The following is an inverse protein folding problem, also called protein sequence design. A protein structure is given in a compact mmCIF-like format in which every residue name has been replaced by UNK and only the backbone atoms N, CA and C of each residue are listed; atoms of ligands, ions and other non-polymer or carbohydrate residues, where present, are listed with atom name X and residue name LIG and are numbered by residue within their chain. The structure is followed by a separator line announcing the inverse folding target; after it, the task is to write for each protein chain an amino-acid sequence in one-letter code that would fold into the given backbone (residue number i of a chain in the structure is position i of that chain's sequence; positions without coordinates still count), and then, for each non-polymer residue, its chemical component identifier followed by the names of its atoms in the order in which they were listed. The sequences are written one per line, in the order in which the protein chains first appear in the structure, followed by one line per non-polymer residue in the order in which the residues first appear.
data_IF_753083185486
#
_entry.id   IF_753083185486
#
_cell.length_a   1.000
_cell.length_b   1.000
_cell.length_c   1.000
_cell.angle_alpha   90.00
_cell.angle_beta   90.00
_cell.angle_gamma   90.00
#
_symmetry.space_group_name_H-M   'P 1'
#
loop_
_entity.id
_entity.type
_entity.pdbx_description
1 polymer ?
#
# COMPACT_ATOMS: atom_id res chain seq x y z
N UNK A 1 -11.09 -0.12 -9.23
CA UNK A 1 -11.83 -1.47 -8.79
C UNK A 1 -11.35 -2.21 -9.54
N UNK A 2 -11.85 -2.62 -11.37
CA UNK A 2 -11.20 -3.24 -12.48
C UNK A 2 -10.27 -3.74 -11.64
N UNK A 3 -9.18 -2.67 -12.45
CA UNK A 3 -7.52 -3.23 -12.08
C UNK A 3 -6.80 -3.34 -11.10
N UNK A 4 -7.63 -3.28 -9.67
CA UNK A 4 -7.37 -4.19 -8.52
C UNK A 4 -8.09 -5.34 -8.56
N UNK A 5 -8.85 -6.24 -9.46
CA UNK A 5 -9.66 -7.01 -9.10
C UNK A 5 -10.73 -7.11 -7.98
N UNK A 6 -11.11 -5.92 -7.76
CA UNK A 6 -12.17 -5.38 -6.01
C UNK A 6 -13.72 -6.13 -6.97
N UNK A 7 -14.49 -6.33 -6.48
CA UNK A 7 -15.97 -6.58 -7.25
C UNK A 7 -16.30 -5.37 -7.54
N UNK A 8 -17.36 -5.69 -8.02
CA UNK A 8 -17.91 -4.50 -8.81
C UNK A 8 -18.68 -3.58 -7.06
N UNK A 9 -19.44 -4.57 -6.27
CA UNK A 9 -20.48 -4.11 -5.51
C UNK A 9 -19.49 -4.30 -4.50
N UNK A 10 -18.24 -3.76 -4.10
CA UNK A 10 -17.41 -3.49 -2.84
C UNK A 10 -17.92 -2.40 -2.23
N UNK A 11 -17.87 -1.27 -3.08
CA UNK A 11 -17.95 0.22 -2.86
C UNK A 11 -19.47 0.21 -3.09
N UNK A 12 -20.23 0.92 -2.48
CA UNK A 12 -21.58 1.89 -2.67
C UNK A 12 -20.88 2.90 -3.10
N UNK A 13 -22.07 3.69 -3.84
CA UNK A 13 -21.60 4.77 -4.10
C UNK A 13 -22.85 5.68 -3.44
N UNK A 14 -23.17 6.32 -2.58
CA UNK A 14 -24.15 7.28 -1.77
C UNK A 14 -24.02 8.71 -2.28
N UNK A 15 -24.76 9.62 -2.64
CA UNK A 15 -25.02 10.59 -3.19
C UNK A 15 -25.99 11.94 -2.22
N UNK A 16 -26.37 12.93 -2.45
CA UNK A 16 -27.57 13.83 -1.47
C UNK A 16 -28.86 12.85 -1.83
N UNK A 17 -29.29 12.38 -2.95
CA UNK A 17 -30.26 12.14 -3.61
C UNK A 17 -30.84 10.56 -2.71
N UNK A 18 -29.66 9.52 -2.35
CA UNK A 18 -29.89 8.39 -1.69
C UNK A 18 -29.47 8.41 -0.46
N UNK A 19 -28.80 9.14 -0.08
CA UNK A 19 -27.93 9.29 1.08
C UNK A 19 -29.05 8.84 2.54
N UNK A 20 -30.28 9.35 2.34
CA UNK A 20 -31.22 9.23 3.60
C UNK A 20 -32.00 7.58 3.89
N UNK A 21 -31.77 7.24 2.56
CA UNK A 21 -32.45 5.72 2.30
C UNK A 21 -31.08 4.88 2.64
N UNK A 22 -29.67 4.96 1.88
CA UNK A 22 -28.82 4.37 2.03
C UNK A 22 -27.81 4.27 3.25
N UNK A 23 -27.61 5.29 3.24
CA UNK A 23 -26.68 6.05 4.94
C UNK A 23 -27.60 5.60 6.36
N UNK A 24 -26.87 4.42 7.36
CA UNK A 24 -28.10 4.33 8.26
C UNK A 24 -26.97 4.87 9.52
N UNK A 25 -25.57 4.94 8.93
CA UNK A 25 -24.27 5.61 10.38
C UNK A 25 -23.65 4.48 10.81
N UNK A 26 -23.92 3.14 10.48
CA UNK A 26 -23.29 2.51 11.61
C UNK A 26 -22.07 1.31 10.78
N UNK A 27 -22.16 2.08 9.41
CA UNK A 27 -21.53 1.22 8.52
C UNK A 27 -20.16 2.14 7.99
N UNK A 28 -19.21 1.31 7.59
CA UNK A 28 -17.89 1.95 6.92
C UNK A 28 -18.22 2.77 6.05
N UNK A 29 -17.80 3.94 6.16
CA UNK A 29 -17.96 4.92 5.64
C UNK A 29 -17.12 5.80 4.72
N UNK A 30 -16.90 6.43 3.53
CA UNK A 30 -16.15 8.08 3.63
C UNK A 30 -16.83 9.18 2.68
N UNK A 31 -16.73 9.72 2.77
CA UNK A 31 -16.91 10.86 1.96
C UNK A 31 -16.01 11.85 1.09
N UNK A 32 -16.59 12.02 0.35
CA UNK A 32 -15.75 13.11 -0.80
C UNK A 32 -16.47 14.20 -0.79
N UNK A 33 -16.28 15.70 -0.49
CA UNK A 33 -16.55 16.69 -0.33
C UNK A 33 -15.98 17.76 -1.36
N UNK A 34 -16.57 17.68 -2.63
CA UNK A 34 -16.22 18.59 -3.49
C UNK A 34 -16.70 20.17 -3.34
N UNK A 35 -15.64 20.96 -3.40
CA UNK A 35 -15.61 22.31 -2.98
C UNK A 35 -16.61 23.22 -4.27
N UNK A 36 -16.77 24.22 -4.13
CA UNK A 36 -17.92 25.27 -4.73
C UNK A 36 -17.80 26.45 -4.09
N UNK A 37 -17.53 27.71 -5.11
CA UNK A 37 -17.15 29.09 -4.98
C UNK A 37 -18.16 29.54 -5.44
N UNK A 38 -18.99 28.92 -5.85
CA UNK A 38 -19.88 29.64 -6.66
C UNK A 38 -21.58 29.76 -6.49
N UNK A 39 -21.60 29.91 -4.43
CA UNK A 39 -22.69 30.43 -3.64
C UNK A 39 -22.21 29.60 -2.37
N UNK A 40 -23.43 29.38 -1.51
CA UNK A 40 -23.51 29.11 -0.24
C UNK A 40 -23.57 27.69 -0.23
N UNK A 41 -22.57 27.02 0.42
CA UNK A 41 -22.43 25.37 0.85
C UNK A 41 -23.36 24.92 1.04
N UNK A 42 -23.85 23.47 0.45
CA UNK A 42 -24.56 22.54 0.23
C UNK A 42 -24.60 21.77 1.21
N UNK A 43 -25.19 20.93 1.79
CA UNK A 43 -25.03 19.95 2.36
C UNK A 43 -24.40 19.87 3.82
N UNK A 44 -24.37 21.09 4.26
CA UNK A 44 -23.71 21.50 5.39
C UNK A 44 -24.35 20.35 6.79
N UNK A 45 -25.77 20.35 6.62
CA UNK A 45 -26.37 19.45 7.70
C UNK A 45 -25.97 17.95 7.61
N UNK A 46 -25.61 17.72 6.20
CA UNK A 46 -25.23 16.10 6.18
C UNK A 46 -23.53 15.94 6.56
N UNK A 47 -23.26 17.10 6.15
CA UNK A 47 -21.50 16.94 6.52
C UNK A 47 -21.39 17.01 8.23
N UNK A 48 -21.99 17.70 8.90
CA UNK A 48 -22.36 17.70 10.47
C UNK A 48 -22.50 16.40 10.98
N UNK A 49 -23.53 16.10 9.96
CA UNK A 49 -23.71 14.48 10.70
C UNK A 49 -22.67 13.57 10.82
N UNK A 50 -21.92 13.63 9.58
CA UNK A 50 -20.83 12.40 9.47
C UNK A 50 -20.02 12.60 10.14
N UNK A 51 -19.48 13.96 10.18
CA UNK A 51 -18.39 14.55 11.76
C UNK A 51 -18.42 14.16 12.90
N UNK A 52 -20.21 13.96 13.19
CA UNK A 52 -20.38 13.38 14.78
C UNK A 52 -20.76 11.83 14.31
N UNK A 53 -20.79 10.96 13.67
CA UNK A 53 -20.66 9.68 13.09
C UNK A 53 -19.14 9.36 13.13
N UNK A 54 -18.40 9.91 13.03
CA UNK A 54 -16.62 9.60 12.89
C UNK A 54 -16.19 9.40 11.55
N UNK A 55 -17.21 9.78 10.50
CA UNK A 55 -16.75 9.31 9.14
C UNK A 55 -15.78 10.17 8.87
N UNK A 56 -14.87 9.65 7.93
CA UNK A 56 -13.84 10.45 7.65
C UNK A 56 -14.25 11.32 6.03
N UNK A 57 -13.76 12.45 6.60
CA UNK A 57 -14.28 13.14 4.77
C UNK A 57 -12.83 13.88 4.00
N UNK A 58 -13.35 13.93 2.99
CA UNK A 58 -11.62 14.53 2.19
C UNK A 58 -12.44 15.59 1.43
N UNK A 59 -11.52 16.68 1.55
CA UNK A 59 -12.00 17.82 0.99
C UNK A 59 -11.49 18.30 -0.14
N UNK A 60 -11.86 17.89 -1.36
CA UNK A 60 -11.84 18.47 -2.57
C UNK A 60 -11.99 19.74 -3.06
N UNK A 61 -10.71 20.25 -3.58
CA UNK A 61 -11.17 21.73 -4.08
C UNK A 61 -10.17 22.04 -5.33
N UNK A 62 -10.84 23.29 -6.32
CA UNK A 62 -10.44 23.07 -7.48
C UNK A 62 -9.30 24.14 -7.70
N UNK A 63 -9.63 25.85 -7.14
CA UNK A 63 -9.03 26.55 -7.02
C UNK A 63 -8.23 26.91 -5.74
N UNK A 64 -9.41 27.34 -4.83
CA UNK A 64 -8.76 27.94 -3.60
C UNK A 64 -9.44 27.37 -2.33
N UNK A 65 -8.64 26.34 -1.55
CA UNK A 65 -9.19 25.53 -0.45
C UNK A 65 -9.91 26.59 0.69
N UNK A 66 -9.11 28.10 0.70
CA UNK A 66 -10.21 28.78 1.87
C UNK A 66 -11.50 29.16 1.30
N UNK A 67 -11.84 29.32 -0.23
CA UNK A 67 -12.89 30.19 -0.60
C UNK A 67 -14.05 28.75 -1.08
N UNK A 68 -13.63 27.64 -1.40
CA UNK A 68 -14.12 26.45 -2.37
C UNK A 68 -15.08 25.35 -0.47
N UNK A 69 -14.19 25.66 0.30
CA UNK A 69 -14.46 24.28 1.20
C UNK A 69 -14.95 25.34 2.40
N UNK A 70 -16.07 24.56 3.74
CA UNK A 70 -16.65 24.93 4.24
C UNK A 70 -15.85 24.98 5.75
N UNK A 71 -16.35 26.09 6.98
CA UNK A 71 -15.35 26.16 7.92
C UNK A 71 -15.48 25.04 8.81
N UNK A 72 -16.03 24.06 8.62
CA UNK A 72 -16.68 22.35 9.44
C UNK A 72 -15.15 21.78 8.66
N UNK A 73 -14.94 22.16 7.41
CA UNK A 73 -13.85 21.04 6.76
C UNK A 73 -12.37 21.98 7.44
N UNK A 74 -12.42 22.87 7.29
CA UNK A 74 -10.92 23.54 7.08
C UNK A 74 -9.89 23.04 7.70
N UNK A 75 -10.15 22.12 8.82
CA UNK A 75 -9.24 21.50 10.12
C UNK A 75 -8.97 20.44 9.05
N UNK A 76 -9.09 19.83 8.27
CA UNK A 76 -8.89 18.35 7.47
C UNK A 76 -7.51 19.06 6.10
N UNK A 77 -6.63 17.99 6.06
CA UNK A 77 -6.32 17.84 4.72
C UNK A 77 -7.11 17.87 3.61
N UNK A 78 -6.72 19.05 2.48
CA UNK A 78 -8.11 18.89 1.48
C UNK A 78 -6.69 17.98 0.08
N UNK A 79 -7.51 17.87 -0.85
CA UNK A 79 -6.88 17.68 -2.02
C UNK A 79 -7.28 18.68 -3.31
N UNK A 80 -6.11 19.32 -3.70
CA UNK A 80 -6.45 20.16 -5.14
C UNK A 80 -7.07 19.57 -6.61
N UNK A 81 -8.19 19.40 -6.89
CA UNK A 81 -8.06 18.52 -8.11
C UNK A 81 -7.48 18.60 -8.87
N UNK A 82 -6.77 18.08 -9.93
CA UNK A 82 -7.32 17.95 -11.20
C UNK A 82 -7.10 16.39 -11.93
N UNK A 83 -6.73 16.21 -12.99
CA UNK A 83 -7.19 15.00 -14.16
C UNK A 83 -6.22 14.16 -13.70
N UNK A 84 -4.73 14.10 -13.46
CA UNK A 84 -3.84 13.38 -12.46
C UNK A 84 -4.21 12.76 -11.09
N UNK A 85 -4.83 13.51 -10.11
CA UNK A 85 -5.33 13.34 -8.58
C UNK A 85 -6.79 12.08 -8.74
N UNK A 86 -6.93 12.17 -9.80
CA UNK A 86 -8.23 11.16 -9.80
C UNK A 86 -7.62 9.06 -9.13
N UNK A 87 -6.68 8.82 -9.61
CA UNK A 87 -5.93 7.79 -9.09
C UNK A 87 -5.51 7.94 -7.34
N UNK A 88 -4.75 8.84 -7.09
CA UNK A 88 -4.25 9.27 -5.70
C UNK A 88 -5.97 9.41 -4.35
N UNK A 89 -7.12 10.25 -5.20
CA UNK A 89 -8.20 10.28 -4.35
C UNK A 89 -8.56 8.67 -4.57
N UNK A 90 -9.38 8.08 -5.26
CA UNK A 90 -9.11 6.43 -5.17
C UNK A 90 -8.51 5.92 -4.71
N UNK A 91 -6.92 5.24 -4.47
CA UNK A 91 -6.23 4.99 -3.23
C UNK A 91 -6.35 5.26 -1.59
N UNK A 92 -6.64 6.98 -1.59
CA UNK A 92 -7.23 7.21 -0.25
C UNK A 92 -8.78 6.37 0.38
N UNK A 93 -9.44 6.58 -0.71
CA UNK A 93 -10.77 5.94 -0.09
C UNK A 93 -10.57 4.45 -0.24
N UNK A 94 -10.03 3.36 -0.88
CA UNK A 94 -9.28 2.29 -0.77
C UNK A 94 -8.64 2.18 0.50
N UNK A 95 -7.60 2.85 0.88
CA UNK A 95 -6.86 2.93 2.28
C UNK A 95 -7.02 2.90 3.46
N UNK A 96 -9.00 3.89 3.14
CA UNK A 96 -9.75 3.95 4.21
C UNK A 96 -10.86 2.72 4.51
N UNK A 97 -10.80 2.19 3.73
CA UNK A 97 -11.82 1.25 3.22
C UNK A 97 -11.09 -0.11 3.94
N UNK A 98 -9.33 -0.21 4.41
CA UNK A 98 -8.24 -1.18 4.03
C UNK A 98 -8.46 -1.90 3.19
N UNK A 99 -8.69 -1.69 1.93
CA UNK A 99 -8.87 -2.28 1.07
C UNK A 99 -7.73 -2.37 0.19
N UNK A 100 -6.54 -1.37 0.64
CA UNK A 100 -4.86 -0.94 0.45
C UNK A 100 -4.41 -1.08 1.64
N UNK A 101 -3.37 -1.36 1.83
CA UNK A 101 -2.09 -1.18 2.85
C UNK A 101 -1.89 0.56 3.21
N UNK A 102 -2.49 0.97 4.17
CA UNK A 102 -1.79 2.07 4.80
C UNK A 102 -0.39 3.12 4.74
N UNK A 103 0.22 1.76 4.89
CA UNK A 103 1.93 2.55 5.20
C UNK A 103 2.48 2.05 3.29
N UNK A 104 3.16 3.07 3.17
CA UNK A 104 3.45 3.19 1.94
C UNK A 104 4.83 3.35 1.88
N UNK A 105 5.38 2.38 1.34
CA UNK A 105 6.49 1.59 1.30
C UNK A 105 7.28 1.51 0.21
N UNK A 106 8.28 2.53 0.02
CA UNK A 106 8.99 2.80 -1.39
C UNK A 106 10.48 2.45 -1.10
N UNK A 107 10.94 1.38 -2.01
CA UNK A 107 12.68 1.17 -1.91
C UNK A 107 13.06 1.73 -3.04
N UNK A 108 13.94 2.83 -3.09
CA UNK A 108 14.94 3.56 -4.10
C UNK A 108 16.32 2.64 -4.06
N UNK A 109 16.16 1.76 -5.15
CA UNK A 109 17.50 1.04 -5.87
C UNK A 109 18.19 1.91 -6.64
N UNK A 110 19.85 2.32 -6.95
CA UNK A 110 20.38 2.90 -7.93
C UNK A 110 21.84 3.12 -7.56
N UNK A 111 22.87 3.32 -8.68
CA UNK A 111 24.17 3.42 -9.05
C UNK A 111 24.36 4.52 -8.36
N UNK A 112 25.33 4.46 -7.18
CA UNK A 112 25.99 5.72 -6.28
C UNK A 112 26.96 6.74 -7.58
N UNK A 113 27.37 5.63 -8.32
CA UNK A 113 28.61 6.41 -9.28
C UNK A 113 27.95 7.19 -9.97
N UNK A 114 26.76 6.84 -10.82
CA UNK A 114 25.65 7.48 -11.52
C UNK A 114 24.60 8.45 -11.44
N UNK A 115 23.91 8.26 -10.07
CA UNK A 115 22.69 8.93 -10.17
C UNK A 115 22.40 9.14 -8.64
N UNK A 116 23.30 9.53 -7.71
CA UNK A 116 22.86 9.89 -6.33
C UNK A 116 22.39 11.30 -5.74
N UNK A 117 22.41 12.41 -6.95
CA UNK A 117 21.65 13.42 -6.91
C UNK A 117 20.51 13.15 -7.51
N UNK A 118 19.83 12.37 -8.21
CA UNK A 118 18.65 12.44 -8.59
C UNK A 118 17.83 11.58 -7.62
N UNK A 119 18.17 10.17 -6.86
CA UNK A 119 18.28 9.58 -6.16
C UNK A 119 17.69 10.27 -4.63
N UNK A 120 18.11 11.38 -4.51
CA UNK A 120 18.02 11.96 -2.94
C UNK A 120 17.10 12.60 -3.53
N UNK A 121 17.00 13.17 -5.01
CA UNK A 121 15.64 14.01 -5.38
C UNK A 121 14.34 13.39 -5.17
N UNK A 122 14.63 12.35 -5.93
CA UNK A 122 13.34 11.38 -5.28
C UNK A 122 13.04 10.93 -3.91
N UNK A 123 13.60 10.76 -3.50
CA UNK A 123 13.88 10.31 -1.80
C UNK A 123 13.23 11.26 -1.06
N UNK A 124 13.50 12.88 -1.36
CA UNK A 124 12.56 14.12 -0.69
C UNK A 124 11.87 13.98 -1.10
N UNK A 125 11.22 13.82 -2.49
CA UNK A 125 9.83 14.39 -3.04
C UNK A 125 8.84 12.80 -2.72
N UNK A 126 9.28 11.82 -2.65
CA UNK A 126 8.39 11.21 -2.11
C UNK A 126 8.27 11.02 -0.71
N UNK A 127 9.32 11.36 0.01
CA UNK A 127 8.47 11.74 1.73
C UNK A 127 7.72 12.91 1.87
N UNK A 128 7.89 13.82 1.37
CA UNK A 128 7.02 14.76 1.14
C UNK A 128 5.52 14.34 0.64
N UNK A 129 5.35 13.52 -0.19
CA UNK A 129 4.12 12.69 -0.39
C UNK A 129 3.47 11.71 0.46
N UNK A 130 4.31 11.49 1.85
CA UNK A 130 4.07 10.67 3.10
C UNK A 130 4.48 9.09 2.71
N UNK A 131 5.69 8.95 1.46
CA UNK A 131 5.93 7.43 1.56
C UNK A 131 7.24 7.45 2.76
N UNK A 132 6.73 5.91 3.17
CA UNK A 132 8.03 5.11 4.48
C UNK A 132 9.14 5.15 3.14
N UNK A 133 10.07 6.08 2.65
CA UNK A 133 11.24 5.47 1.90
C UNK A 133 12.43 4.99 2.18
N UNK A 134 13.00 3.62 1.68
CA UNK A 134 14.01 3.54 1.72
C UNK A 134 14.78 3.67 1.02
N UNK A 135 16.11 4.77 1.19
CA UNK A 135 17.16 4.48 0.06
C UNK A 135 18.62 3.22 0.67
N UNK A 136 18.70 2.46 -0.72
CA UNK A 136 19.60 1.61 -0.69
C UNK A 136 20.60 1.60 0.45
N UNK A 137 21.54 2.72 0.78
CA UNK A 137 23.00 3.32 1.27
C UNK A 137 22.96 4.01 2.98
N UNK A 138 22.19 4.42 2.86
CA UNK A 138 21.86 5.58 4.39
C UNK A 138 21.20 4.81 5.53
N UNK A 139 20.21 3.50 5.17
CA UNK A 139 19.27 3.25 6.33
C UNK A 139 19.98 1.92 7.06
N UNK A 140 21.03 1.03 6.70
CA UNK A 140 21.99 -0.01 7.20
C UNK A 140 22.35 0.63 8.32
N UNK A 141 22.20 -0.23 9.19
CA UNK A 141 23.31 -0.06 10.59
C UNK A 141 25.07 -0.80 10.69
N UNK A 142 25.16 0.29 10.74
CA UNK A 142 26.75 -0.49 10.70
C UNK A 142 27.12 -1.74 11.56
N UNK A 143 27.18 -2.93 10.82
CA UNK A 143 27.81 -4.37 11.28
C UNK A 143 26.99 -5.11 11.33
N UNK A 144 25.48 -4.79 10.96
CA UNK A 144 24.05 -5.72 9.77
C UNK A 144 25.03 -6.59 8.68
N UNK A 145 24.68 -7.97 8.59
CA UNK A 145 24.97 -8.65 7.55
C UNK A 145 23.49 -7.64 6.18
N UNK A 146 24.43 -6.75 5.32
CA UNK A 146 23.97 -5.96 4.61
C UNK A 146 23.24 -6.29 3.68
N UNK A 147 23.11 -7.52 3.08
CA UNK A 147 22.43 -8.47 2.40
C UNK A 147 21.18 -8.51 2.57
N UNK A 148 21.20 -9.40 3.79
CA UNK A 148 20.10 -10.12 4.37
C UNK A 148 19.10 -8.72 5.00
N UNK A 149 19.23 -7.36 5.37
CA UNK A 149 18.91 -6.36 5.77
C UNK A 149 17.67 -5.85 4.36
N UNK A 150 18.94 -5.58 3.72
CA UNK A 150 18.11 -5.38 1.94
C UNK A 150 17.06 -6.47 1.50
N UNK A 151 17.42 -7.42 1.56
CA UNK A 151 16.06 -8.23 1.03
C UNK A 151 14.69 -8.30 2.24
N UNK A 152 14.98 -7.93 3.14
CA UNK A 152 14.36 -8.13 4.25
C UNK A 152 13.31 -6.47 4.18
N UNK A 153 14.22 -5.67 3.69
CA UNK A 153 13.21 -4.06 3.65
C UNK A 153 12.72 -4.31 2.22
N UNK A 154 13.61 -4.69 0.67
CA UNK A 154 12.48 -5.20 -0.19
C UNK A 154 11.13 -6.03 -0.07
N UNK A 155 11.47 -7.35 0.76
CA UNK A 155 10.38 -7.72 1.01
C UNK A 155 8.78 -6.95 1.73
N UNK A 156 9.27 -6.11 2.49
CA UNK A 156 8.37 -5.25 3.35
C UNK A 156 8.28 -3.87 2.61
N UNK A 157 8.57 -3.66 1.40
CA UNK A 157 8.25 -2.85 0.31
C UNK A 157 7.28 -2.93 -0.08
N UNK A 158 6.76 -1.90 -0.89
CA UNK A 158 5.23 -1.72 -1.46
C UNK A 158 5.10 -1.81 -2.81
N UNK A 159 7.21 -1.48 -3.01
CA UNK A 159 7.42 -1.14 -4.91
C UNK A 159 8.43 -0.38 -4.96
N UNK A 160 9.50 -0.68 -5.81
CA UNK A 160 10.76 -0.22 -6.09
C UNK A 160 10.61 0.74 -7.38
N UNK A 161 11.33 1.90 -7.10
CA UNK A 161 12.03 2.80 -7.51
C UNK A 161 13.08 2.71 -8.52
N UNK A 162 13.77 2.12 -9.09
CA UNK A 162 15.11 1.61 -9.77
C UNK A 162 15.18 2.52 -10.78
N UNK A 163 16.16 3.41 -10.42
CA UNK A 163 16.96 4.25 -11.23
C UNK A 163 17.91 3.51 -12.31
N UNK A 164 17.87 3.04 -13.69
CA UNK A 164 18.15 1.93 -14.63
C UNK A 164 18.97 3.43 -14.97
N UNK A 165 20.37 3.62 -14.37
CA UNK A 165 21.34 4.14 -15.46
C UNK A 165 22.23 3.32 -16.33
N UNK A 166 23.11 3.75 -17.24
CA UNK A 166 23.70 2.69 -18.25
C UNK A 166 24.82 1.78 -17.29
N UNK A 167 25.01 1.65 -16.55
CA UNK A 167 26.15 1.19 -15.43
C UNK A 167 25.51 0.46 -14.47
N UNK A 168 24.10 0.45 -14.69
CA UNK A 168 23.19 -0.07 -13.19
C UNK A 168 23.14 -1.93 -13.16
N UNK A 169 22.95 -2.14 -14.39
CA UNK A 169 22.90 -3.43 -14.62
C UNK A 169 24.42 -4.38 -14.57
N UNK A 170 25.15 -3.88 -14.50
CA UNK A 170 26.84 -4.03 -14.48
C UNK A 170 26.82 -4.72 -13.00
N UNK A 171 26.48 -3.99 -12.36
CA UNK A 171 26.79 -4.60 -10.60
C UNK A 171 25.68 -6.15 -10.97
N UNK A 172 26.50 -7.05 -10.09
CA UNK A 172 26.19 -8.33 -9.94
C UNK A 172 25.06 -8.28 -9.02
N UNK A 173 24.42 -7.49 -8.16
CA UNK A 173 24.21 -7.06 -7.07
C UNK A 173 22.46 -6.35 -7.51
N UNK A 174 22.51 -5.61 -8.57
CA UNK A 174 21.08 -5.47 -8.96
C UNK A 174 20.41 -6.35 -9.56
N UNK A 175 21.02 -7.27 -10.17
CA UNK A 175 20.47 -8.43 -10.26
C UNK A 175 19.80 -9.51 -9.85
N UNK A 176 20.74 -9.89 -8.49
CA UNK A 176 19.96 -10.92 -7.63
C UNK A 176 18.59 -9.66 -6.95
N UNK A 177 18.95 -8.44 -6.65
CA UNK A 177 17.64 -7.67 -6.28
C UNK A 177 16.72 -7.82 -7.19
N UNK A 178 17.00 -7.85 -8.39
CA UNK A 178 15.66 -7.78 -9.36
C UNK A 178 14.85 -9.36 -9.15
N UNK A 179 16.05 -9.94 -9.24
CA UNK A 179 14.98 -11.90 -9.39
C UNK A 179 14.65 -11.90 -8.12
N UNK A 180 14.95 -11.44 -7.07
CA UNK A 180 13.83 -11.76 -5.26
C UNK A 180 12.53 -10.47 -5.66
N UNK A 181 12.61 -9.40 -6.18
CA UNK A 181 11.60 -8.30 -6.17
C UNK A 181 10.36 -9.75 -7.00
N UNK A 182 11.03 -9.82 -8.40
CA UNK A 182 10.27 -11.16 -9.11
C UNK A 182 9.64 -11.98 -8.67
N UNK A 183 10.19 -12.38 -7.71
CA UNK A 183 9.60 -13.94 -7.29
C UNK A 183 9.09 -13.24 -6.11
N UNK A 184 8.81 -12.12 -5.36
CA UNK A 184 7.80 -11.58 -4.37
C UNK A 184 6.68 -10.72 -5.01
N UNK A 185 6.91 -10.53 -6.41
CA UNK A 185 5.85 -9.95 -7.49
C UNK A 185 5.52 -8.64 -6.58
N UNK A 186 6.86 -7.54 -6.76
CA UNK A 186 7.06 -6.51 -6.45
C UNK A 186 7.25 -5.87 -7.42
N UNK A 187 6.45 -5.00 -7.71
CA UNK A 187 6.30 -3.63 -8.67
C UNK A 187 7.20 -3.07 -8.62
N UNK A 188 7.84 -3.26 -9.86
CA UNK A 188 9.04 -1.98 -10.40
C UNK A 188 9.43 -1.06 -11.01
N UNK A 189 9.16 0.17 -10.99
CA UNK A 189 9.28 1.44 -11.35
C UNK A 189 10.60 1.48 -11.74
N UNK A 190 10.48 1.51 -12.97
CA UNK A 190 11.95 1.32 -13.65
C UNK A 190 12.15 2.74 -14.73
N UNK A 191 13.31 4.38 -14.14
CA UNK A 191 13.46 4.85 -14.53
C UNK A 191 14.82 4.85 -15.88
N UNK A 192 13.90 4.59 -16.95
CA UNK A 192 15.32 4.46 -17.57
C UNK A 192 15.81 5.88 -18.07
N UNK A 193 17.21 5.91 -18.21
CA UNK A 193 18.17 6.61 -18.37
C UNK A 193 18.43 7.41 -19.62
N UNK A 194 18.62 8.76 -19.83
CA UNK A 194 18.33 8.84 -21.35
C UNK A 194 19.66 8.16 -22.00
N UNK A 195 19.26 7.93 -23.81
CA UNK A 195 20.31 7.18 -24.29
C UNK A 195 20.19 5.83 -23.81
N UNK A 196 19.80 5.24 -22.53
CA UNK A 196 20.15 3.69 -22.76
C UNK A 196 18.80 2.59 -22.70
N UNK A 197 19.27 1.58 -23.10
CA UNK A 197 18.05 0.49 -23.60
C UNK A 197 17.69 -0.11 -22.88
N UNK A 198 16.40 -0.19 -22.06
CA UNK A 198 15.92 -1.36 -21.38
C UNK A 198 16.21 -2.95 -21.47
N UNK A 199 16.82 -3.56 -20.25
CA UNK A 199 16.79 -4.79 -20.55
C UNK A 199 16.00 -5.30 -19.80
N UNK A 200 15.09 -6.24 -20.67
CA UNK A 200 14.18 -6.94 -19.57
C UNK A 200 14.41 -7.67 -18.72
N UNK A 201 14.02 -6.64 -17.52
CA UNK A 201 14.72 -7.08 -16.10
C UNK A 201 13.64 -8.33 -15.60
N UNK A 202 12.57 -7.67 -15.64
CA UNK A 202 11.46 -8.46 -14.69
C UNK A 202 9.52 -8.11 -15.64
N UNK A 203 9.04 -9.39 -15.67
CA UNK A 203 7.66 -9.36 -16.49
C UNK A 203 6.85 -7.97 -15.08
N UNK A 204 7.30 -7.42 -14.17
CA UNK A 204 6.63 -6.62 -13.39
C UNK A 204 6.90 -5.18 -13.43
N UNK A 205 8.03 -4.91 -14.20
CA UNK A 205 8.70 -4.07 -14.67
C UNK A 205 7.57 -2.68 -15.43
N UNK A 206 7.71 -1.67 -14.59
CA UNK A 206 7.12 -0.77 -15.32
C UNK A 206 7.89 0.43 -15.62
N UNK A 207 8.54 0.27 -17.13
CA UNK A 207 9.45 1.33 -17.33
C UNK A 207 8.75 2.66 -17.80
N UNK A 208 9.45 4.00 -17.30
CA UNK A 208 9.67 5.04 -17.36
C UNK A 208 10.82 5.79 -18.40
N UNK A 209 10.31 6.70 -19.63
CA UNK A 209 12.34 6.67 -20.03
C UNK A 209 12.07 8.14 -20.25
N UNK A 210 13.22 8.26 -19.73
CA UNK A 210 13.37 9.45 -19.38
C UNK A 210 14.80 10.25 -20.39
N UNK A 211 14.00 11.54 -20.76
CA UNK A 211 14.92 12.16 -21.96
C UNK A 211 16.17 13.56 -21.31
N UNK A 212 16.61 13.87 -21.89
CA UNK A 212 17.29 15.07 -21.54
C UNK A 212 17.01 15.79 -21.53
N UNK A 213 15.86 16.35 -21.76
CA UNK A 213 14.94 17.51 -21.64
C UNK A 213 13.80 17.39 -20.34
N UNK A 214 13.95 16.34 -19.51
CA UNK A 214 13.43 16.23 -17.98
C UNK A 214 14.32 16.67 -17.34
N UNK A 215 15.65 16.58 -17.55
CA UNK A 215 16.78 17.65 -16.52
C UNK A 215 16.84 19.38 -16.62
N UNK A 216 16.84 19.30 -15.85
CA UNK A 216 17.53 21.18 -15.18
C UNK A 216 18.88 20.95 -16.40
N UNK A 217 18.90 22.03 -17.05
CA UNK A 217 19.89 22.56 -17.80
C UNK A 217 20.13 21.28 -18.87
N UNK A 218 19.52 20.05 -19.29
CA UNK A 218 20.43 18.61 -19.94
C UNK A 218 21.22 18.14 -19.38
N UNK A 219 21.61 18.31 -17.85
CA UNK A 219 22.35 17.74 -16.94
C UNK A 219 21.85 16.58 -16.28
N UNK A 220 22.28 15.24 -17.11
CA UNK A 220 21.67 13.83 -16.72
C UNK A 220 23.01 12.97 -16.65
N UNK A 221 24.22 13.22 -16.71
CA UNK A 221 25.48 12.71 -17.08
C UNK A 221 26.22 12.98 -15.49
N UNK A 222 25.96 13.59 -14.76
CA UNK A 222 26.77 14.31 -13.45
C UNK A 222 25.78 13.57 -12.42
N UNK A 223 26.49 12.56 -11.82
CA UNK A 223 25.93 11.98 -10.27
C UNK A 223 25.57 13.13 -8.94
N UNK A 224 25.62 14.14 -8.90
CA UNK A 224 26.16 15.04 -8.26
C UNK A 224 24.89 16.89 -8.37
N UNK A 225 25.12 17.03 -9.71
CA UNK A 225 24.46 18.13 -10.29
C UNK A 225 23.03 17.54 -10.82
N UNK A 226 22.90 16.56 -11.41
CA UNK A 226 21.70 16.17 -11.96
C UNK A 226 20.76 15.94 -11.46
N UNK A 227 19.45 16.61 -11.88
CA UNK A 227 18.63 16.76 -11.28
C UNK A 227 17.03 17.18 -12.34
N UNK A 228 16.58 16.17 -11.69
CA UNK A 228 14.80 16.16 -12.75
C UNK A 228 13.93 17.44 -12.68
N UNK A 229 13.12 17.70 -14.07
CA UNK A 229 12.35 19.27 -13.68
C UNK A 229 11.40 18.49 -12.31
N UNK A 230 10.47 19.44 -11.41
CA UNK A 230 9.55 19.40 -10.92
C UNK A 230 8.33 18.23 -11.70
N UNK A 231 7.57 19.18 -12.44
CA UNK A 231 7.08 18.59 -13.50
C UNK A 231 7.35 17.07 -13.21
N UNK A 232 8.21 16.73 -14.31
CA UNK A 232 8.26 14.91 -14.02
C UNK A 232 8.84 14.42 -13.04
N UNK A 233 9.67 15.06 -11.44
CA UNK A 233 9.11 14.31 -10.22
C UNK A 233 7.93 14.08 -9.89
N UNK A 234 7.15 15.12 -10.24
CA UNK A 234 5.34 14.88 -10.11
C UNK A 234 4.39 13.33 -10.65
N UNK A 235 5.37 13.61 -12.03
CA UNK A 235 4.75 12.30 -12.66
C UNK A 235 5.04 11.20 -12.62
N UNK A 236 6.36 11.29 -12.13
CA UNK A 236 7.01 10.03 -11.39
C UNK A 236 6.59 9.58 -9.99
N UNK A 237 6.12 10.39 -9.18
CA UNK A 237 5.81 10.12 -7.58
C UNK A 237 4.17 9.77 -8.10
N UNK A 238 2.89 10.05 -8.68
CA UNK A 238 1.94 9.74 -9.18
C UNK A 238 2.12 8.43 -10.16
N UNK A 239 3.19 8.01 -10.42
CA UNK A 239 3.03 6.11 -11.47
C UNK A 239 4.08 5.51 -10.29
N UNK A 240 4.71 6.04 -9.36
CA UNK A 240 4.97 5.35 -7.93
C UNK A 240 3.65 5.18 -7.47
N UNK A 241 2.95 5.96 -7.13
CA UNK A 241 1.56 5.23 -6.61
C UNK A 241 0.75 4.41 -7.05
N UNK A 242 0.73 4.64 -8.48
CA UNK A 242 -0.41 3.56 -9.47
C UNK A 242 0.50 2.33 -9.45
N UNK A 243 1.73 1.95 -9.71
CA UNK A 243 2.55 0.94 -9.44
C UNK A 243 2.27 -0.06 -8.30
N UNK A 244 2.19 0.80 -7.14
CA UNK A 244 2.10 0.15 -5.52
C UNK A 244 0.89 0.34 -5.94
N UNK A 245 -0.22 0.78 -6.09
CA UNK A 245 -1.39 0.14 -5.75
C UNK A 245 -1.93 -1.25 -6.36
N UNK A 246 -1.43 -1.39 -8.04
CA UNK A 246 -1.56 -2.38 -8.48
C UNK A 246 -1.18 -3.40 -7.95
N UNK A 247 0.19 -3.33 -7.84
CA UNK A 247 1.13 -4.31 -7.11
C UNK A 247 0.79 -4.99 -6.08
N UNK A 248 0.23 -4.07 -4.87
CA UNK A 248 -0.52 -4.59 -3.33
C UNK A 248 -1.58 -5.65 -3.58
N UNK A 249 -2.47 -5.06 -4.32
CA UNK A 249 -3.88 -5.72 -4.91
C UNK A 249 -3.36 -7.08 -5.29
N UNK A 250 -2.58 -7.53 -6.33
CA UNK A 250 -1.70 -8.51 -7.06
C UNK A 250 -1.53 -9.36 -6.03
N UNK A 251 -0.79 -8.65 -5.21
CA UNK A 251 0.33 -9.45 -4.13
C UNK A 251 -1.02 -10.25 -3.04
N UNK A 252 -2.01 -9.59 -2.55
CA UNK A 252 -2.82 -9.76 -1.36
C UNK A 252 -4.27 -10.95 -2.63
N UNK A 253 -4.57 -11.04 -3.79
CA UNK A 253 -5.21 -11.39 -4.29
C UNK A 253 -4.31 -12.80 -4.47
N UNK A 254 -3.13 -13.17 -4.74
CA UNK A 254 -2.10 -14.22 -5.02
C UNK A 254 -1.93 -15.16 -2.90
N UNK A 255 -1.95 -14.21 -2.35
CA UNK A 255 -1.94 -14.86 -0.93
C UNK A 255 -3.19 -15.46 -0.12
N UNK A 256 -4.47 -15.01 -0.78
CA UNK A 256 -5.83 -15.79 -0.62
C UNK A 256 -6.12 -16.49 -1.81
N UNK A 257 -5.26 -16.50 -3.06
CA UNK A 257 -5.55 -17.97 -3.80
C UNK A 257 -4.91 -18.88 -3.52
N UNK A 258 -3.72 -18.80 -3.15
CA UNK A 258 -2.67 -19.71 -2.23
C UNK A 258 -2.96 -20.46 -1.19
N UNK A 259 -3.66 -19.49 0.20
CA UNK A 259 -4.36 -19.95 1.17
C UNK A 259 -6.03 -20.74 1.15
N UNK A 260 -6.32 -20.06 0.15
CA UNK A 260 -7.66 -21.32 -0.57
C UNK A 260 -7.29 -21.90 -1.25
N UNK A 261 -6.72 -22.30 -1.72
CA UNK A 261 -5.72 -23.86 -2.62
C UNK A 261 -5.53 -24.38 -1.65
N UNK A 262 -4.28 -24.25 -0.55
CA UNK A 262 -4.38 -25.01 0.65
C UNK A 262 -5.51 -25.61 1.66
N UNK A 263 -6.39 -24.90 1.60
CA UNK A 263 -7.63 -24.85 2.58
C UNK A 263 -8.50 -25.90 2.29
N UNK A 264 -8.66 -25.86 0.34
CA UNK A 264 -9.53 -26.45 -0.35
C UNK A 264 -8.52 -28.12 0.10
N UNK A 265 -7.41 -28.41 -0.11
CA UNK A 265 -6.98 -29.75 -0.03
C UNK A 265 -6.86 -30.20 1.60
N UNK A 266 -6.84 -29.36 2.14
CA UNK A 266 -6.97 -29.66 4.22
C UNK A 266 -9.16 -30.13 4.09
N UNK A 267 -9.76 -29.91 3.10
CA UNK A 267 -11.42 -29.93 3.39
C UNK A 267 -11.83 -29.20 3.89
N UNK A 268 -11.16 -27.86 3.75
CA UNK A 268 -12.18 -26.53 4.59
C UNK A 268 -12.34 -25.85 3.81
N UNK A 269 -13.77 -25.56 4.28
CA UNK A 269 -14.70 -25.00 3.56
C UNK A 269 -14.53 -23.33 4.19
N UNK A 270 -14.07 -22.37 3.48
CA UNK A 270 -13.27 -20.84 3.83
C UNK A 270 -14.06 -19.99 2.39
N UNK A 271 -14.56 -19.08 3.59
CA UNK A 271 -15.80 -18.08 1.90
C UNK A 271 -14.90 -16.22 2.25
N UNK A 272 -14.27 -16.39 0.67
CA UNK A 272 -14.15 -14.60 0.91
C UNK A 272 -14.99 -13.46 0.89
N UNK A 273 -14.59 -12.58 2.04
CA UNK A 273 -15.28 -11.79 1.91
C UNK A 273 -15.26 -10.60 1.07
N UNK A 274 -16.36 -9.60 0.51
CA UNK A 274 -16.04 -8.48 -0.21
C UNK A 274 -14.92 -7.47 0.14
N UNK A 275 -14.72 -7.54 1.49
CA UNK A 275 -13.20 -6.32 2.05
C UNK A 275 -12.52 -7.41 1.68
N UNK A 276 -12.21 -8.62 1.23
CA UNK A 276 -10.93 -9.02 0.92
C UNK A 276 -10.30 -9.85 2.46
N UNK A 277 -11.21 -10.24 3.36
CA UNK A 277 -10.81 -11.14 4.41
C UNK A 277 -11.25 -12.12 4.30
N UNK A 278 -10.92 -13.16 5.34
CA UNK A 278 -11.67 -14.62 4.94
C UNK A 278 -12.38 -15.63 5.98
N UNK A 279 -13.15 -15.65 5.52
CA UNK A 279 -13.91 -16.61 6.87
C UNK A 279 -14.21 -17.81 7.18
N UNK A 280 -14.36 -18.81 8.07
CA UNK A 280 -15.22 -19.85 8.54
C UNK A 280 -15.69 -20.46 9.76
N UNK A 281 -16.61 -21.04 10.15
CA UNK A 281 -17.16 -21.68 10.77
C UNK A 281 -16.92 -23.29 11.35
N UNK A 282 -15.75 -23.12 12.46
CA UNK A 282 -15.55 -24.77 13.02
C UNK A 282 -16.03 -24.65 14.61
N UNK A 283 -16.45 -25.82 14.91
CA UNK A 283 -16.93 -26.11 15.63
C UNK A 283 -18.04 -24.94 16.86
N UNK A 284 -18.61 -24.10 15.72
CA UNK A 284 -19.29 -23.00 16.59
C UNK A 284 -18.50 -21.99 16.46
N UNK A 285 -17.25 -21.91 16.22
CA UNK A 285 -16.08 -20.48 16.09
C UNK A 285 -16.02 -19.98 15.07
N UNK A 286 -16.18 -18.97 14.87
CA UNK A 286 -15.85 -18.06 13.36
C UNK A 286 -14.37 -18.21 13.65
N UNK A 287 -13.73 -18.02 12.39
CA UNK A 287 -12.48 -17.69 12.35
C UNK A 287 -12.14 -16.51 10.95
N UNK A 288 -11.34 -15.54 11.36
CA UNK A 288 -11.91 -14.45 10.39
C UNK A 288 -10.11 -14.63 9.92
N UNK A 289 -9.47 -15.10 8.67
CA UNK A 289 -8.36 -14.24 7.84
C UNK A 289 -8.45 -13.33 7.63
N UNK A 290 -7.46 -12.44 7.67
CA UNK A 290 -6.68 -11.18 7.79
C UNK A 290 -5.71 -11.12 6.18
N UNK A 291 -5.94 -10.80 5.22
CA UNK A 291 -4.52 -11.19 4.42
C UNK A 291 -3.27 -9.96 4.56
N UNK A 292 -2.60 -9.88 5.47
CA UNK A 292 -1.66 -9.02 5.46
C UNK A 292 0.20 -8.86 4.51
N UNK A 293 0.08 -7.65 3.69
CA UNK A 293 0.99 -7.84 3.25
C UNK A 293 2.47 -7.24 3.96
N UNK A 294 3.65 -7.69 3.15
CA UNK A 294 4.69 -7.01 3.93
C UNK A 294 4.71 -7.94 5.19
N UNK A 295 5.47 -7.54 6.25
CA UNK A 295 5.92 -7.97 7.51
C UNK A 295 4.47 -7.26 8.40
N UNK A 296 3.72 -8.11 9.28
CA UNK A 296 2.90 -7.72 10.11
C UNK A 296 3.18 -6.63 11.33
N UNK A 297 2.58 -5.97 11.32
CA UNK A 297 2.94 -4.84 12.48
C UNK A 297 2.34 -4.21 13.62
N UNK A 298 2.69 -4.05 14.68
CA UNK A 298 1.37 -3.69 15.72
C UNK A 298 0.38 -3.14 15.39
N UNK A 299 0.07 -2.48 14.83
CA UNK A 299 -1.16 -1.59 14.48
C UNK A 299 -2.19 -2.51 13.31
N UNK A 300 -1.50 -3.07 12.66
CA UNK A 300 -2.29 -4.39 12.15
C UNK A 300 -3.24 -5.63 13.02
N UNK A 301 -2.03 -5.76 14.27
CA UNK A 301 -2.81 -6.30 15.44
C UNK A 301 -3.50 -5.42 16.31
N UNK A 302 -3.75 -4.17 16.17
CA UNK A 302 -4.41 -3.75 17.09
C UNK A 302 -5.64 -3.27 16.10
N UNK A 303 -5.75 -3.11 14.72
CA UNK A 303 -7.17 -2.87 13.70
C UNK A 303 -7.58 -4.19 13.64
N UNK A 304 -6.95 -5.55 14.19
CA UNK A 304 -7.56 -6.81 14.00
C UNK A 304 -8.67 -6.88 15.47
N UNK A 305 -7.76 -6.66 16.80
CA UNK A 305 -8.52 -6.57 18.00
C UNK A 305 -9.46 -5.62 18.10
N UNK A 306 -9.41 -4.34 17.35
CA UNK A 306 -10.69 -3.10 17.22
C UNK A 306 -11.92 -4.21 16.29
N UNK A 307 -11.79 -4.80 15.39
CA UNK A 307 -12.22 -5.95 14.41
C UNK A 307 -13.05 -6.85 15.53
N UNK A 308 -12.10 -7.46 16.20
CA UNK A 308 -12.64 -8.28 17.14
C UNK A 308 -14.06 -8.18 18.28
N UNK A 309 -13.71 -7.01 18.63
CA UNK A 309 -14.44 -6.02 19.32
C UNK A 309 -15.85 -5.59 18.97
N UNK A 310 -16.19 -5.45 17.89
CA UNK A 310 -17.25 -5.20 16.94
C UNK A 310 -17.51 -6.34 16.50
N UNK A 311 -16.76 -7.43 16.47
CA UNK A 311 -18.03 -8.85 15.99
C UNK A 311 -18.72 -8.77 17.08
N UNK A 312 -20.21 -8.94 16.32
CA UNK A 312 -21.59 -10.11 17.16
C UNK A 312 -21.43 -10.70 18.26
N UNK A 313 -19.96 -11.78 18.43
CA UNK A 313 -19.89 -12.84 19.27
C UNK A 313 -18.54 -12.65 19.28
N UNK A 314 -18.00 -11.92 20.07
CA UNK A 314 -16.44 -11.76 20.16
C UNK A 314 -15.91 -13.20 20.88
N UNK A 315 -16.48 -13.57 22.08
CA UNK A 315 -15.77 -14.66 22.76
C UNK A 315 -15.68 -16.25 22.05
N UNK A 316 -16.92 -15.76 20.65
CA UNK A 316 -16.63 -17.44 19.45
C UNK A 316 -15.38 -16.55 18.11
N UNK A 317 -15.21 -15.38 18.23
CA UNK A 317 -14.23 -15.37 17.29
C UNK A 317 -12.70 -15.41 17.28
N UNK A 318 -11.88 -15.75 16.26
CA UNK A 318 -10.76 -15.85 16.25
C UNK A 318 -9.96 -14.66 15.23
N UNK A 319 -8.96 -14.33 15.41
CA UNK A 319 -8.67 -13.45 14.02
C UNK A 319 -7.53 -14.34 13.61
N UNK A 320 -6.93 -14.46 12.50
CA UNK A 320 -5.37 -14.76 12.30
C UNK A 320 -4.92 -13.64 11.04
N UNK A 321 -4.07 -12.91 11.21
CA UNK A 321 -3.30 -12.36 10.23
C UNK A 321 -2.20 -13.05 9.49
N UNK A 322 -2.84 -13.49 8.45
CA UNK A 322 -2.21 -13.98 7.50
C UNK A 322 -0.76 -13.51 6.45
N UNK A 323 0.21 -14.18 6.70
CA UNK A 323 1.41 -13.10 5.86
C UNK A 323 2.32 -14.46 4.72
N UNK A 324 2.97 -13.92 4.09
CA UNK A 324 4.34 -14.21 3.40
C UNK A 324 5.00 -13.60 3.91
N UNK A 325 6.01 -15.08 4.52
CA UNK A 325 7.24 -15.21 5.62
C UNK A 325 8.70 -15.66 4.93
N UNK A 326 8.74 -15.29 3.14
CA UNK A 326 9.73 -15.79 2.70
C UNK A 326 10.66 -14.45 2.62
N UNK A 327 11.99 -14.96 3.01
CA UNK A 327 12.87 -13.79 3.17
C UNK A 327 12.94 -12.97 4.27
N UNK A 328 11.55 -12.94 5.53
CA UNK A 328 11.81 -12.10 6.52
C UNK A 328 12.81 -12.47 7.33
N UNK A 329 13.74 -11.85 7.95
CA UNK A 329 14.61 -12.10 8.65
C UNK A 329 14.27 -12.89 10.68
N UNK A 330 14.80 -13.78 10.39
CA UNK A 330 14.83 -14.35 12.03
C UNK A 330 14.23 -13.50 13.17
N UNK A 331 15.28 -12.63 13.04
CA UNK A 331 14.86 -11.78 14.06
C UNK A 331 13.58 -10.76 14.29
N UNK A 332 13.09 -10.48 13.21
CA UNK A 332 11.80 -10.47 12.91
C UNK A 332 10.31 -11.65 13.29
N UNK A 333 11.13 -12.28 12.57
CA UNK A 333 10.28 -13.81 12.64
C UNK A 333 9.96 -14.27 14.22
N UNK A 334 11.53 -14.09 14.65
CA UNK A 334 11.00 -14.19 16.62
C UNK A 334 10.51 -13.30 17.06
N UNK A 335 9.93 -11.77 16.76
CA UNK A 335 9.37 -11.04 17.10
C UNK A 335 7.88 -10.89 17.32
N UNK A 336 7.54 -11.26 15.60
CA UNK A 336 6.20 -12.30 15.31
C UNK A 336 5.57 -13.33 16.53
N UNK A 337 6.60 -13.81 16.79
CA UNK A 337 6.70 -15.42 17.87
C UNK A 337 6.38 -14.65 18.93
N UNK A 338 6.60 -13.44 19.53
CA UNK A 338 6.85 -12.88 20.74
C UNK A 338 5.40 -12.29 20.68
N UNK A 339 5.01 -11.57 20.20
CA UNK A 339 3.50 -11.32 19.64
C UNK A 339 2.92 -11.64 19.74
N UNK A 340 2.63 -12.94 19.49
CA UNK A 340 1.90 -14.22 19.45
C UNK A 340 1.14 -14.68 20.83
N UNK A 341 2.53 -14.71 21.17
CA UNK A 341 2.77 -15.31 23.00
C UNK A 341 2.13 -14.03 23.99
N UNK A 342 2.10 -12.55 23.37
CA UNK A 342 1.53 -11.25 24.25
C UNK A 342 0.15 -10.81 23.77
N UNK A 343 -0.25 -11.45 22.74
CA UNK A 343 -1.42 -10.78 22.14
C UNK A 343 -2.65 -11.95 23.03
N UNK A 344 -3.87 -11.05 22.83
CA UNK A 344 -5.27 -11.68 23.11
C UNK A 344 -5.39 -13.12 22.22
N UNK A 345 -5.27 -14.34 22.96
CA UNK A 345 -5.54 -15.64 22.60
C UNK A 345 -6.03 -15.81 20.77
N UNK A 346 -6.92 -15.27 20.62
CA UNK A 346 -7.94 -14.97 19.65
C UNK A 346 -7.41 -14.21 18.36
N UNK A 347 -5.99 -13.61 18.70
CA UNK A 347 -6.02 -13.41 17.40
C UNK A 347 -4.09 -13.33 17.54
N UNK A 348 -3.69 -13.66 16.59
CA UNK A 348 -2.28 -13.90 16.01
C UNK A 348 -1.92 -13.56 14.83
N UNK A 349 -0.49 -13.75 14.44
CA UNK A 349 -0.23 -13.38 12.92
C UNK A 349 0.42 -15.47 12.56
N UNK A 350 0.02 -15.54 11.28
CA UNK A 350 0.04 -16.79 10.92
C UNK A 350 0.98 -16.87 9.50
N UNK A 351 1.87 -17.48 9.67
CA UNK A 351 3.18 -17.48 8.65
C UNK A 351 2.76 -18.78 7.81
N UNK A 352 3.05 -18.27 6.47
CA UNK A 352 1.91 -19.19 5.18
C UNK A 352 2.80 -20.53 5.16
N UNK A 353 4.34 -20.79 5.73
CA UNK A 353 4.86 -22.00 5.70
C UNK A 353 4.01 -22.95 6.86
N UNK A 354 2.92 -22.34 7.71
CA UNK A 354 2.42 -22.95 8.15
C UNK A 354 0.65 -23.36 8.23
N UNK A 355 0.37 -22.79 7.05
CA UNK A 355 -1.01 -22.72 6.54
C UNK A 355 -1.46 -24.14 6.75
N UNK A 356 -0.92 -24.99 6.04
CA UNK A 356 -1.14 -26.59 5.73
C UNK A 356 -1.66 -26.83 7.44
N UNK A 357 -0.62 -26.63 8.09
CA UNK A 357 -0.14 -27.58 9.11
C UNK A 357 -1.86 -26.86 10.43
N UNK A 358 -1.94 -25.50 10.35
CA UNK A 358 -2.88 -24.51 10.83
C UNK A 358 -4.20 -25.07 10.31
N UNK A 359 -4.33 -25.49 9.62
CA UNK A 359 -5.70 -25.60 8.87
C UNK A 359 -6.03 -27.36 8.83
N UNK A 360 -5.05 -28.13 9.23
CA UNK A 360 -5.16 -29.83 9.15
C UNK A 360 -5.17 -29.76 10.96
N UNK A 361 -4.81 -29.00 11.86
CA UNK A 361 -4.82 -29.15 13.14
C UNK A 361 -6.02 -28.26 13.93
N UNK A 362 -6.13 -27.72 13.43
CA UNK A 362 -7.43 -26.90 13.87
C UNK A 362 -8.78 -27.44 13.51
N UNK A 363 -8.63 -28.09 14.55
CA UNK A 363 -10.56 -28.65 14.61
C UNK A 363 -11.79 -27.63 15.24
#
# INVERSE_FOLDING_TARGET
IIDLKLPQDVINIIDRNNWKDEYVGNQPAFCIYLGNDNGPFEDLAIVEKLIKDGTMILPVFFNDFSKEIPEELKKQNGIKYDDNQQSRIANIVLQAFELLRSTRKVFISYKRSESTSVAIQMYEALESHHFDVFLDTHSIEKGELFQEELWHRMTDCDVILLLNTPGFLESHWCKEELAEAGSKQIGIVQLVWPNHKINAISHLSFPLNLESTDFVNTIYDDKDKSKLKNNKVEEIVQFVESVRARNLASRQDNLITEFMSIAKQCGRDITVQPERYLTEVISGKKIIYVPTIGIPQSFNCQAADIRYEYDKNPQNTRIRLIYDDLRIRDKWLKHLDWLNNNLKKDIFTLKKQEFKKWLETTK
#
